data_IF_275616993461
#
_entry.id   IF_275616993461
#
_cell.length_a   1.000
_cell.length_b   1.000
_cell.length_c   1.000
_cell.angle_alpha   90.00
_cell.angle_beta   90.00
_cell.angle_gamma   90.00
#
_symmetry.space_group_name_H-M   'P 1'
#
loop_
_entity.id
_entity.type
_entity.pdbx_description
1 polymer ?
#
# COMPACT_ATOMS: atom_id res chain seq x y z
N UNK A 1 -19.18 0.50 39.76
CA UNK A 1 -19.43 0.98 38.61
C UNK A 1 -18.26 0.71 37.49
N UNK A 2 -18.75 -0.18 36.59
CA UNK A 2 -17.71 -1.04 36.08
C UNK A 2 -17.27 -0.08 34.92
N UNK A 3 -16.98 1.13 34.98
CA UNK A 3 -15.67 2.18 34.23
C UNK A 3 -16.70 2.14 32.93
N UNK A 4 -17.56 1.14 32.06
CA UNK A 4 -18.07 0.96 30.36
C UNK A 4 -19.25 0.91 30.42
N UNK A 5 -20.04 1.89 30.88
CA UNK A 5 -21.74 2.36 30.82
C UNK A 5 -21.85 2.29 29.42
N UNK A 6 -21.06 2.60 28.34
CA UNK A 6 -21.55 2.99 27.16
C UNK A 6 -21.03 2.41 26.03
N UNK A 7 -22.05 1.04 25.69
CA UNK A 7 -21.82 0.20 24.41
C UNK A 7 -21.18 1.27 23.60
N UNK A 8 -21.72 2.23 23.13
CA UNK A 8 -21.58 3.40 22.24
C UNK A 8 -20.25 3.80 22.26
N UNK A 9 -19.03 4.20 23.57
CA UNK A 9 -18.40 4.54 23.62
C UNK A 9 -17.02 3.19 23.22
N UNK A 10 -17.20 2.27 23.31
CA UNK A 10 -16.72 0.69 23.02
C UNK A 10 -16.52 0.44 21.34
N UNK A 11 -18.04 0.77 20.92
CA UNK A 11 -18.13 0.86 19.51
C UNK A 11 -17.49 1.80 18.56
N UNK A 12 -17.34 3.42 19.33
CA UNK A 12 -16.95 4.54 18.36
C UNK A 12 -15.52 3.58 18.62
N UNK A 13 -14.63 3.21 19.69
CA UNK A 13 -13.26 2.43 19.90
C UNK A 13 -12.85 1.80 18.72
N UNK A 14 -14.11 0.66 18.81
CA UNK A 14 -14.02 -0.10 17.76
C UNK A 14 -13.60 0.27 16.61
N UNK A 15 -14.81 0.90 15.53
CA UNK A 15 -14.73 1.53 14.58
C UNK A 15 -13.51 2.35 14.44
N UNK A 16 -13.29 3.23 15.13
CA UNK A 16 -12.02 3.86 14.75
C UNK A 16 -10.73 3.29 14.60
N UNK A 17 -10.55 2.24 15.37
CA UNK A 17 -9.15 1.44 15.36
C UNK A 17 -9.56 0.49 13.86
N UNK A 18 -10.54 0.21 13.53
CA UNK A 18 -10.89 -0.39 12.70
C UNK A 18 -11.11 0.43 11.03
N UNK A 19 -11.00 1.20 11.31
CA UNK A 19 -10.97 2.66 9.90
C UNK A 19 -9.74 2.60 9.95
N UNK A 20 -8.47 2.30 10.86
CA UNK A 20 -7.38 2.90 10.67
C UNK A 20 -6.67 1.40 10.23
N UNK A 21 -6.71 0.33 10.59
CA UNK A 21 -6.57 -1.10 9.77
C UNK A 21 -6.78 -1.02 8.66
N UNK A 22 -8.11 -0.45 8.38
CA UNK A 22 -8.66 -0.84 7.09
C UNK A 22 -7.65 0.12 5.87
N UNK A 23 -7.60 1.51 6.49
CA UNK A 23 -6.60 2.42 5.27
C UNK A 23 -5.67 1.99 5.33
N UNK A 24 -4.78 0.96 6.43
CA UNK A 24 -3.50 0.56 6.32
C UNK A 24 -3.43 -0.81 5.41
N UNK A 25 -4.10 -1.38 5.41
CA UNK A 25 -4.30 -3.09 4.98
C UNK A 25 -4.42 -2.27 3.02
N UNK A 26 -5.70 -1.87 2.89
CA UNK A 26 -5.80 -0.51 1.45
C UNK A 26 -4.62 -0.29 0.93
N UNK A 27 -3.87 0.67 1.82
CA UNK A 27 -2.51 1.10 1.50
C UNK A 27 -1.15 -0.14 1.01
N UNK A 28 -1.29 -0.96 1.45
CA UNK A 28 -0.76 -2.11 1.61
C UNK A 28 -1.01 -2.90 0.38
N UNK A 29 -1.98 -3.15 -0.04
CA UNK A 29 -2.62 -3.88 -1.16
C UNK A 29 -2.50 -2.68 -2.58
N UNK A 30 -3.34 -1.73 -2.18
CA UNK A 30 -2.67 -0.43 -3.49
C UNK A 30 -1.28 -0.03 -3.83
N UNK A 31 -0.63 -0.19 -2.91
CA UNK A 31 1.25 0.21 -3.01
C UNK A 31 1.32 -1.70 -3.82
N UNK A 32 0.92 -2.66 -3.22
CA UNK A 32 1.31 -3.59 -4.45
C UNK A 32 0.67 -3.60 -5.46
N UNK A 33 -0.07 -2.93 -6.03
CA UNK A 33 -0.92 -2.60 -7.01
C UNK A 33 -0.33 -1.68 -8.03
N UNK A 34 0.26 -0.40 -7.11
CA UNK A 34 0.82 0.52 -8.06
C UNK A 34 2.23 -0.03 -8.40
N UNK A 35 2.72 -0.87 -8.33
CA UNK A 35 3.90 -1.17 -9.32
C UNK A 35 3.08 -1.26 -10.67
N UNK A 36 3.13 -0.83 -11.42
CA UNK A 36 3.36 -0.79 -13.00
C UNK A 36 4.15 -1.77 -13.28
N UNK A 37 3.27 -3.39 -13.54
CA UNK A 37 3.51 -4.34 -14.33
C UNK A 37 5.08 -4.01 -15.18
N UNK A 38 6.20 -3.71 -14.92
CA UNK A 38 7.09 -2.96 -15.53
C UNK A 38 7.64 -3.97 -16.59
N UNK A 39 6.32 -3.22 -17.60
CA UNK A 39 5.90 -3.47 -19.43
C UNK A 39 7.81 -4.13 -19.78
N UNK A 40 7.30 -5.44 -20.80
CA UNK A 40 8.78 -5.95 -21.03
C UNK A 40 9.58 -5.55 -22.17
N UNK A 41 8.96 -3.98 -22.44
CA UNK A 41 9.13 -2.80 -23.25
C UNK A 41 10.16 -1.95 -22.31
N UNK A 42 9.95 -1.40 -20.71
CA UNK A 42 10.47 -0.48 -20.18
C UNK A 42 12.13 -1.36 -19.99
N UNK A 43 11.74 -3.10 -19.51
CA UNK A 43 12.95 -3.85 -19.17
C UNK A 43 13.75 -4.02 -20.45
N UNK A 44 13.40 -3.92 -21.70
CA UNK A 44 14.36 -4.15 -22.64
C UNK A 44 14.78 -2.42 -23.16
N UNK A 45 14.33 -1.28 -22.76
CA UNK A 45 14.97 -0.08 -23.62
C UNK A 45 16.02 -0.12 -22.51
N UNK A 46 15.89 -0.13 -20.94
CA UNK A 46 17.08 -0.28 -19.41
C UNK A 46 17.70 -0.84 -20.27
N UNK A 47 17.95 -2.11 -20.85
CA UNK A 47 18.73 -3.13 -21.05
C UNK A 47 19.63 -2.39 -21.90
N UNK A 48 19.08 -1.67 -23.28
CA UNK A 48 19.67 -1.53 -24.35
C UNK A 48 20.89 -0.10 -24.21
N UNK A 49 19.83 1.27 -23.44
CA UNK A 49 20.72 2.12 -22.88
C UNK A 49 21.67 1.72 -22.41
N UNK A 50 22.23 0.31 -21.27
CA UNK A 50 22.88 0.53 -20.68
C UNK A 50 24.08 0.03 -21.34
N UNK A 51 23.66 -1.00 -22.71
CA UNK A 51 24.38 -1.58 -23.36
C UNK A 51 25.08 0.00 -24.60
N UNK A 52 24.37 0.82 -25.51
CA UNK A 52 24.87 1.81 -25.70
C UNK A 52 26.24 2.71 -24.78
N UNK A 53 25.80 3.41 -23.26
CA UNK A 53 26.53 3.52 -22.36
C UNK A 53 27.45 2.70 -21.84
N UNK A 54 28.22 1.80 -22.21
CA UNK A 54 28.90 0.94 -21.88
C UNK A 54 30.05 0.60 -23.48
N UNK A 55 29.13 1.24 -24.33
CA UNK A 55 30.12 0.97 -25.73
C UNK A 55 30.68 2.52 -26.29
N UNK A 56 30.51 3.18 -25.33
CA UNK A 56 30.59 4.49 -24.98
C UNK A 56 31.97 4.60 -25.00
#
# INVERSE_FOLDING_TARGET
MWGIDDVWVLLGYLLSIGSTVLCIVYGLIAWNRGREDVESQDVRWAAEEKKVEQQL
#
